data_IF_067340803453
#
_entry.id   IF_067340803453
#
_cell.length_a   1.000
_cell.length_b   1.000
_cell.length_c   1.000
_cell.angle_alpha   90.00
_cell.angle_beta   90.00
_cell.angle_gamma   90.00
#
_symmetry.space_group_name_H-M   'P 1'
#
loop_
_entity.id
_entity.type
_entity.pdbx_description
1 polymer ?
#
# COMPACT_ATOMS: atom_id res chain seq x y z
N UNK A 1 3.22 23.77 -27.67
CA UNK A 1 3.30 22.35 -27.55
C UNK A 1 3.62 21.95 -25.73
N UNK A 2 2.19 21.53 -25.16
CA UNK A 2 2.61 21.12 -23.79
C UNK A 2 2.57 19.30 -24.10
N UNK A 3 4.45 18.27 -23.97
CA UNK A 3 4.52 17.02 -24.06
C UNK A 3 3.74 16.41 -22.69
N UNK A 4 3.01 15.46 -22.81
CA UNK A 4 2.30 14.82 -22.36
C UNK A 4 2.11 14.54 -20.66
N UNK A 5 1.34 15.59 -19.90
CA UNK A 5 1.23 14.30 -18.04
C UNK A 5 1.19 12.84 -18.90
N UNK A 6 2.14 12.19 -18.51
CA UNK A 6 1.78 10.73 -19.11
C UNK A 6 0.82 10.23 -17.89
N UNK A 7 0.07 9.32 -18.11
CA UNK A 7 -1.02 8.80 -17.28
C UNK A 7 -0.23 7.92 -16.84
N UNK A 8 0.14 7.62 -15.75
CA UNK A 8 0.57 6.84 -14.23
C UNK A 8 -0.29 5.37 -14.64
N UNK A 9 1.44 4.33 -15.30
CA UNK A 9 0.59 3.74 -15.30
C UNK A 9 0.21 2.25 -14.52
N UNK A 10 -0.57 1.34 -14.41
CA UNK A 10 -0.96 0.59 -13.57
C UNK A 10 0.14 -0.12 -12.72
N UNK A 11 1.10 -0.29 -13.66
CA UNK A 11 2.20 -1.13 -12.72
C UNK A 11 2.77 0.27 -11.39
N UNK A 12 2.89 1.33 -11.65
CA UNK A 12 3.45 2.68 -11.09
C UNK A 12 1.90 2.73 -9.36
N UNK A 13 0.42 2.76 -10.37
CA UNK A 13 -0.28 2.69 -9.52
C UNK A 13 -0.30 2.05 -8.22
N UNK A 14 -0.18 0.42 -8.49
CA UNK A 14 0.39 -0.68 -7.96
C UNK A 14 0.78 -0.63 -6.86
N UNK A 15 2.12 0.31 -7.34
CA UNK A 15 3.38 0.44 -6.32
C UNK A 15 3.30 1.43 -5.81
N UNK A 16 2.41 2.57 -5.74
CA UNK A 16 2.40 3.65 -5.22
C UNK A 16 1.11 3.27 -4.02
N UNK A 17 0.53 2.29 -4.31
CA UNK A 17 -0.05 1.65 -2.95
C UNK A 17 0.48 0.64 -2.52
N UNK A 18 1.00 -0.10 -2.83
CA UNK A 18 2.06 -1.12 -2.01
C UNK A 18 3.15 -0.60 -1.16
N UNK A 19 3.77 0.63 -1.77
CA UNK A 19 4.85 1.20 -0.79
C UNK A 19 4.21 2.12 0.46
N UNK A 20 3.11 2.67 0.17
CA UNK A 20 2.10 3.82 0.99
C UNK A 20 1.39 2.34 2.04
N UNK A 21 0.96 1.57 1.89
CA UNK A 21 0.20 0.52 2.73
C UNK A 21 1.41 0.61 3.49
N UNK A 22 2.68 -0.55 2.96
CA UNK A 22 3.50 -1.19 4.08
C UNK A 22 4.81 -0.01 4.39
N UNK A 23 4.64 1.23 4.67
CA UNK A 23 5.62 2.54 4.76
C UNK A 23 4.03 2.54 5.96
N UNK A 24 3.20 2.92 5.87
CA UNK A 24 1.91 2.72 7.05
C UNK A 24 2.05 1.37 8.17
N UNK A 25 2.40 0.52 7.67
CA UNK A 25 2.59 -0.64 8.42
C UNK A 25 3.57 -0.25 9.57
N UNK A 26 4.33 -0.10 8.57
CA UNK A 26 5.81 -0.27 9.79
C UNK A 26 6.20 1.32 10.51
N UNK A 27 4.89 2.52 10.47
CA UNK A 27 4.78 3.14 10.94
C UNK A 27 3.83 2.78 12.13
N UNK A 28 3.08 1.87 11.91
CA UNK A 28 2.23 1.47 13.37
C UNK A 28 2.71 -0.20 13.85
N UNK A 29 4.21 -0.07 13.79
CA UNK A 29 5.07 -1.47 14.47
C UNK A 29 5.09 -2.23 14.05
N UNK A 30 4.26 -2.47 12.69
CA UNK A 30 4.33 -4.05 12.62
C UNK A 30 5.66 -4.53 11.84
N UNK A 31 6.28 -5.23 12.50
CA UNK A 31 7.61 -6.10 12.20
C UNK A 31 7.56 -7.32 11.64
N UNK A 32 6.30 -8.02 11.47
CA UNK A 32 6.02 -9.42 11.04
C UNK A 32 4.76 -9.71 9.78
N UNK A 33 5.07 -9.48 8.41
CA UNK A 33 3.92 -9.68 7.52
C UNK A 33 3.85 -10.93 6.56
N UNK A 34 3.17 -12.17 6.97
CA UNK A 34 3.14 -12.81 5.81
C UNK A 34 2.22 -13.63 6.28
N UNK A 35 0.99 -13.06 5.88
CA UNK A 35 -0.38 -13.21 5.23
C UNK A 35 -0.42 -14.43 3.97
N UNK A 36 -1.40 -15.34 3.95
CA UNK A 36 -1.77 -15.63 2.76
C UNK A 36 -2.75 -15.07 1.49
N UNK A 37 -2.45 -15.62 0.29
CA UNK A 37 -2.31 -14.26 -0.43
C UNK A 37 -4.27 -14.16 -0.35
N UNK A 38 -4.93 -15.29 -0.07
CA UNK A 38 -6.47 -14.87 0.26
C UNK A 38 -6.68 -13.71 1.49
N UNK A 39 -6.04 -14.29 2.57
CA UNK A 39 -6.45 -13.29 3.67
C UNK A 39 -5.99 -12.10 3.47
N UNK A 40 -5.10 -11.41 3.02
CA UNK A 40 -4.82 -10.32 2.43
C UNK A 40 -5.25 -9.76 1.28
N UNK A 41 -5.96 -10.23 0.22
CA UNK A 41 -7.14 -9.95 -0.23
C UNK A 41 -8.59 -9.84 0.29
N UNK A 42 -8.92 -10.54 0.83
CA UNK A 42 -10.59 -10.10 1.54
C UNK A 42 -9.99 -9.09 2.69
N UNK A 43 -8.91 -8.88 3.43
CA UNK A 43 -8.96 -7.76 5.07
C UNK A 43 -8.06 -6.61 3.77
N UNK A 44 -7.76 -6.50 3.06
CA UNK A 44 -7.24 -4.92 2.20
C UNK A 44 -8.28 -4.90 1.30
N UNK A 45 -9.08 -5.76 0.72
CA UNK A 45 -10.18 -4.90 0.07
C UNK A 45 -11.63 -4.78 0.76
N UNK A 46 -11.29 -5.15 1.94
CA UNK A 46 -12.12 -4.25 2.77
C UNK A 46 -11.92 -3.46 3.37
N UNK A 47 -10.39 -2.94 3.74
CA UNK A 47 -10.25 -1.86 4.30
C UNK A 47 -10.14 -1.04 3.24
N UNK A 48 -9.82 -1.71 2.22
CA UNK A 48 -9.61 -0.39 0.55
C UNK A 48 -11.00 0.48 0.81
N UNK A 49 -11.95 -0.51 0.68
CA UNK A 49 -13.46 0.38 0.31
C UNK A 49 -13.69 0.92 1.10
N UNK A 50 -13.32 0.60 2.98
CA UNK A 50 -13.62 1.22 3.71
C UNK A 50 -12.67 2.91 3.80
N UNK A 51 -11.66 3.05 3.19
CA UNK A 51 -10.55 4.05 3.45
C UNK A 51 -11.24 4.90 2.33
N UNK A 52 -11.53 6.28 3.10
CA UNK A 52 -12.28 7.57 2.82
C UNK A 52 -10.83 8.26 2.29
N UNK A 53 -9.68 8.20 2.17
CA UNK A 53 -8.63 9.22 1.54
C UNK A 53 -9.39 9.52 0.05
N UNK A 54 -8.99 11.34 0.44
CA UNK A 54 -9.86 12.27 -0.50
C UNK A 54 -9.31 12.55 -1.90
N UNK A 55 -8.04 12.02 -2.19
CA UNK A 55 -7.68 11.97 -3.08
C UNK A 55 -6.99 10.51 -3.81
N UNK A 56 -8.49 10.49 -4.57
CA UNK A 56 -7.94 8.66 -5.61
C UNK A 56 -8.12 8.27 -7.01
N UNK A 57 -7.75 9.76 -7.58
CA UNK A 57 -7.44 9.74 -8.95
C UNK A 57 -6.35 9.06 -9.12
N UNK A 58 -5.00 8.85 -8.66
CA UNK A 58 -4.30 8.12 -9.08
C UNK A 58 -3.93 6.57 -8.93
N UNK A 59 -4.91 6.24 -7.84
CA UNK A 59 -5.38 5.14 -7.16
C UNK A 59 -5.86 4.21 -8.27
N UNK A 60 -5.51 2.77 -8.19
CA UNK A 60 -5.99 1.44 -9.35
C UNK A 60 -7.22 1.50 -8.89
N UNK A 61 -7.95 1.50 -9.72
CA UNK A 61 -9.52 0.92 -9.85
C UNK A 61 -9.23 -0.46 -9.53
N UNK A 62 -9.67 -0.90 -8.49
CA UNK A 62 -9.67 -2.84 -8.36
C UNK A 62 -11.25 -2.91 -8.42
N UNK A 63 -11.38 -3.97 -9.57
CA UNK A 63 -12.38 -4.28 -10.37
C UNK A 63 -12.18 -5.79 -10.61
N UNK A 64 -13.21 -6.89 -10.38
CA UNK A 64 -13.42 -8.53 -10.98
C UNK A 64 -12.84 -8.06 -12.71
N UNK A 65 -11.70 -8.95 -12.73
CA UNK A 65 -10.64 -8.80 -14.34
C UNK A 65 -9.99 -8.01 -14.03
N UNK A 66 -9.99 -6.98 -13.48
CA UNK A 66 -8.64 -5.78 -13.70
C UNK A 66 -8.03 -5.47 -12.06
N UNK A 67 -7.03 -5.71 -12.11
CA UNK A 67 -6.44 -5.41 -10.62
C UNK A 67 -7.34 -5.70 -9.13
N UNK A 68 -6.62 -7.05 -9.00
CA UNK A 68 -6.82 -7.67 -7.77
C UNK A 68 -5.85 -7.01 -6.50
N UNK A 69 -6.76 -6.95 -5.68
CA UNK A 69 -5.87 -6.62 -4.26
C UNK A 69 -4.62 -7.30 -4.04
N UNK A 70 -4.24 -8.73 -4.70
CA UNK A 70 -3.38 -9.35 -4.31
C UNK A 70 -1.76 -8.51 -5.20
N UNK A 71 -2.25 -8.36 -6.28
CA UNK A 71 -1.12 -7.70 -7.30
C UNK A 71 -0.85 -6.70 -6.40
N UNK A 72 -0.97 -6.05 -5.18
CA UNK A 72 -0.25 -4.81 -4.49
C UNK A 72 0.68 -5.61 -4.13
N UNK A 73 0.37 -7.00 -3.55
CA UNK A 73 1.66 -8.24 -3.36
C UNK A 73 2.63 -8.07 -4.01
N UNK A 74 2.33 -8.72 -5.29
CA UNK A 74 3.08 -8.48 -6.00
C UNK A 74 3.58 -7.92 -7.02
N UNK A 75 3.06 -6.89 -6.84
CA UNK A 75 3.96 -5.31 -7.57
C UNK A 75 5.31 -5.38 -6.77
N UNK A 76 5.30 -4.93 -5.49
CA UNK A 76 5.97 -4.70 -4.45
C UNK A 76 7.15 -5.71 -4.74
N UNK A 77 7.50 -7.12 -4.72
CA UNK A 77 8.37 -8.02 -4.53
C UNK A 77 8.96 -8.10 -6.10
N UNK A 78 8.46 -7.36 -7.10
CA UNK A 78 8.74 -7.12 -8.53
C UNK A 78 9.46 -5.78 -8.90
N UNK A 79 9.69 -5.00 -7.42
CA UNK A 79 10.05 -3.40 -7.81
C UNK A 79 12.19 -4.01 -6.94
N UNK A 80 12.39 -2.61 -7.61
CA UNK A 80 13.30 -1.88 -6.50
C UNK A 80 12.35 -1.02 -4.93
N UNK A 81 11.55 -1.67 -4.43
CA UNK A 81 10.92 -1.03 -3.34
C UNK A 81 11.79 -1.53 -1.97
N UNK A 82 11.59 -0.57 -1.11
CA UNK A 82 12.36 -0.63 0.13
C UNK A 82 11.33 -1.67 0.84
N UNK A 83 10.16 -2.31 0.55
CA UNK A 83 9.64 -3.34 1.31
C UNK A 83 9.48 -4.53 0.01
N UNK A 84 10.42 -4.66 -0.65
CA UNK A 84 10.63 -5.83 -1.42
C UNK A 84 10.87 -7.01 -0.92
N UNK A 85 11.50 -7.41 0.55
CA UNK A 85 11.58 -8.58 0.77
C UNK A 85 10.43 -8.38 2.47
N UNK A 86 9.67 -7.96 2.08
CA UNK A 86 8.32 -8.00 2.98
C UNK A 86 8.06 -9.25 3.45
N UNK A 87 7.83 -10.29 2.91
CA UNK A 87 7.60 -11.87 3.47
C UNK A 87 8.73 -11.87 4.78
N UNK A 88 10.11 -11.62 4.87
CA UNK A 88 11.28 -11.71 5.66
C UNK A 88 10.73 -10.71 6.80
N UNK A 89 10.27 -9.86 6.76
CA UNK A 89 9.65 -8.81 7.53
C UNK A 89 9.58 -7.09 6.77
N UNK A 90 9.42 -6.13 7.92
CA UNK A 90 8.43 -5.22 7.06
C UNK A 90 10.12 -4.33 7.20
N UNK A 91 10.37 -3.48 6.50
CA UNK A 91 11.65 -2.37 6.57
C UNK A 91 11.09 -1.24 7.69
N UNK A 92 11.75 -0.82 8.62
CA UNK A 92 11.54 -0.05 9.34
C UNK A 92 12.16 1.06 9.28
N UNK A 93 13.19 1.47 8.09
CA UNK A 93 13.42 2.63 7.81
C UNK A 93 14.28 2.34 6.20
N UNK A 94 12.73 2.89 6.16
CA UNK A 94 12.78 2.70 4.32
C UNK A 94 12.92 3.86 3.67
N UNK A 95 14.03 3.30 2.67
CA UNK A 95 15.31 4.49 2.26
C UNK A 95 16.23 5.44 3.15
N UNK A 96 16.31 4.53 4.30
CA UNK A 96 17.15 5.86 5.24
C UNK A 96 16.17 6.67 6.07
N UNK A 97 15.06 6.72 5.60
CA UNK A 97 13.86 7.70 6.67
C UNK A 97 12.95 7.05 7.64
N UNK A 98 12.35 7.73 8.62
CA UNK A 98 11.22 7.12 9.58
C UNK A 98 10.40 6.85 8.18
N UNK A 99 9.03 5.59 9.38
CA UNK A 99 8.20 5.30 8.01
C UNK A 99 7.32 6.42 7.97
N UNK A 100 6.82 7.56 8.70
CA UNK A 100 6.16 8.78 8.63
C UNK A 100 6.39 9.54 7.67
N UNK A 101 8.38 10.20 7.72
CA UNK A 101 9.39 10.30 6.91
C UNK A 101 8.86 10.01 5.50
N UNK A 102 8.73 8.71 5.24
CA UNK A 102 8.60 8.31 3.95
C UNK A 102 7.39 8.54 3.15
N UNK A 103 6.49 8.19 3.91
CA UNK A 103 5.36 8.76 4.02
C UNK A 103 4.80 10.04 3.20
N UNK A 104 5.30 11.02 3.77
CA UNK A 104 5.48 12.54 3.88
C UNK A 104 5.34 12.54 2.10
N UNK A 105 6.22 11.73 2.07
CA UNK A 105 7.26 12.22 0.45
C UNK A 105 6.77 11.71 -0.42
N UNK A 106 6.26 10.38 -0.34
CA UNK A 106 6.08 9.43 -1.31
C UNK A 106 4.87 9.52 -1.95
N UNK A 107 4.04 10.23 -1.54
CA UNK A 107 2.12 10.33 -2.50
C UNK A 107 2.23 11.83 -1.67
N UNK A 108 2.14 12.46 -2.31
CA UNK A 108 2.32 14.02 -1.91
C UNK A 108 0.64 14.60 -1.86
N UNK A 109 0.16 13.71 -2.67
CA UNK A 109 -1.61 13.82 -2.32
C UNK A 109 -2.15 13.81 -0.97
N UNK A 110 -1.01 12.44 -0.47
CA UNK A 110 -2.02 11.51 0.25
C UNK A 110 -1.26 11.52 1.43
N UNK A 111 -1.68 11.69 3.25
CA UNK A 111 -1.16 12.17 4.39
C UNK A 111 -0.36 10.93 5.22
N UNK A 112 0.24 11.24 5.25
CA UNK A 112 0.56 9.48 6.04
C UNK A 112 -0.19 9.11 7.05
N UNK A 113 -1.33 9.93 7.83
CA UNK A 113 -2.64 9.83 8.59
C UNK A 113 -3.23 8.91 7.60
N UNK A 114 -3.61 9.29 6.50
CA UNK A 114 -4.39 8.85 5.51
C UNK A 114 -4.26 7.38 5.33
N UNK A 115 -2.44 7.00 4.97
CA UNK A 115 -2.39 5.95 4.76
C UNK A 115 -2.00 4.75 5.90
N UNK A 116 -1.98 5.57 7.40
CA UNK A 116 -2.39 5.01 8.56
C UNK A 116 -3.16 4.79 9.07
N UNK A 117 -4.56 5.43 8.26
CA UNK A 117 -5.61 4.96 8.67
C UNK A 117 -6.45 3.35 7.88
N UNK A 118 -5.61 3.47 6.18
CA UNK A 118 -5.46 2.42 5.79
C UNK A 118 -4.88 1.16 6.72
N UNK A 119 -4.08 1.05 7.02
CA UNK A 119 -3.28 0.15 7.76
C UNK A 119 -4.00 -0.22 8.99
N UNK A 120 -4.37 0.42 9.64
CA UNK A 120 -5.28 0.27 10.72
C UNK A 120 -6.95 -0.32 10.46
N UNK A 121 -7.20 -0.10 9.15
CA UNK A 121 -8.11 -0.55 9.17
C UNK A 121 -8.26 -2.11 8.54
N UNK A 122 -6.93 -2.50 7.99
CA UNK A 122 -6.17 -3.86 7.80
C UNK A 122 -6.48 -5.05 8.37
N UNK A 123 -5.63 -4.44 9.87
CA UNK A 123 -5.06 -5.02 11.06
C UNK A 123 -6.37 -5.40 11.74
N UNK A 124 -7.46 -4.35 11.71
CA UNK A 124 -8.74 -4.61 12.85
C UNK A 124 -9.52 -5.32 11.56
N UNK A 125 -9.54 -5.40 10.17
CA UNK A 125 -9.97 -6.70 9.50
C UNK A 125 -9.70 -7.84 9.20
N UNK A 126 -7.87 -8.18 9.76
CA UNK A 126 -7.22 -9.32 10.23
C UNK A 126 -7.77 -9.89 11.42
N UNK A 127 -8.10 -9.14 12.89
CA UNK A 127 -8.41 -9.87 13.65
C UNK A 127 -9.84 -10.33 14.08
N UNK A 128 -10.67 -9.52 12.52
CA UNK A 128 -12.41 -10.59 12.71
C UNK A 128 -12.15 -11.42 11.38
N UNK A 129 -11.38 -12.29 11.28
CA UNK A 129 -11.16 -13.02 9.98
C UNK A 129 -10.56 -14.20 10.85
N UNK A 130 -9.63 -14.17 12.30
CA UNK A 130 -9.38 -15.37 12.98
C UNK A 130 -11.00 -16.28 14.12
#
# INVERSE_FOLDING_TARGET
>A
MNPGASATTRNQQLLLVANGFFGALAAEGVVEFNPSIMDFEFAFGKAWRAWRCASVSEFPTFALGKNRFRDVLFRVSRSSSPFATYRDGIEMTPSGLTPREYLAIWAPEVTPEDWIALAQLYLSGRESNR
#
